data_IF_595719188544
#
_entry.id   IF_595719188544
#
_cell.length_a   1.000
_cell.length_b   1.000
_cell.length_c   1.000
_cell.angle_alpha   90.00
_cell.angle_beta   90.00
_cell.angle_gamma   90.00
#
_symmetry.space_group_name_H-M   'P 1'
#
loop_
_entity.id
_entity.type
_entity.pdbx_description
1 polymer ?
#
# COMPACT_ATOMS: atom_id res chain seq x y z
N UNK A 1 7.47 -39.19 -0.60
CA UNK A 1 8.74 -38.48 -1.26
C UNK A 1 8.42 -36.74 -1.07
N UNK A 2 8.69 -36.14 0.15
CA UNK A 2 9.92 -35.58 -0.18
C UNK A 2 10.48 -34.86 -0.58
N UNK A 3 9.94 -33.32 -0.09
CA UNK A 3 10.56 -32.11 -0.21
C UNK A 3 12.50 -32.48 0.37
N UNK A 4 13.19 -32.30 -0.26
CA UNK A 4 15.01 -32.33 0.42
C UNK A 4 14.80 -31.00 1.03
N UNK A 5 15.28 -30.83 2.40
CA UNK A 5 15.97 -30.88 2.94
C UNK A 5 17.59 -30.30 2.45
N UNK A 6 17.89 -29.23 2.55
CA UNK A 6 19.19 -28.17 2.10
C UNK A 6 19.87 -27.61 3.08
N UNK A 7 20.71 -28.85 4.29
CA UNK A 7 21.28 -28.14 5.29
C UNK A 7 22.63 -27.87 5.13
N UNK A 8 22.95 -26.84 5.24
CA UNK A 8 25.29 -26.56 5.41
C UNK A 8 24.93 -25.29 6.15
N UNK A 9 25.37 -25.27 7.09
CA UNK A 9 26.35 -26.11 8.50
C UNK A 9 27.64 -26.13 7.35
N UNK A 10 28.24 -25.12 8.02
CA UNK A 10 29.85 -25.10 8.76
C UNK A 10 29.92 -23.49 8.41
N UNK A 11 31.05 -23.15 9.91
CA UNK A 11 31.53 -23.72 10.28
C UNK A 11 31.54 -22.30 12.05
N UNK A 12 31.37 -23.11 12.94
CA UNK A 12 31.92 -22.82 14.01
C UNK A 12 33.29 -21.91 13.91
N UNK A 13 33.67 -20.76 14.50
CA UNK A 13 35.02 -20.11 14.69
C UNK A 13 34.63 -19.52 15.90
N UNK A 14 34.95 -21.26 17.18
CA UNK A 14 35.80 -20.72 19.00
C UNK A 14 36.09 -19.00 19.03
N UNK A 15 35.47 -18.40 19.98
CA UNK A 15 36.07 -17.36 20.69
C UNK A 15 35.91 -17.64 22.28
N UNK A 16 36.52 -19.28 22.37
CA UNK A 16 36.86 -19.00 24.18
C UNK A 16 37.11 -17.78 24.73
N UNK A 17 36.66 -16.85 25.00
CA UNK A 17 36.71 -16.01 26.34
C UNK A 17 36.38 -16.17 27.24
N UNK A 18 37.04 -16.99 28.40
CA UNK A 18 36.87 -16.87 29.44
C UNK A 18 37.62 -15.49 29.92
N UNK A 19 36.05 -15.07 29.50
CA UNK A 19 36.41 -14.01 30.82
C UNK A 19 35.56 -14.49 32.66
N UNK A 20 36.68 -15.27 32.91
CA UNK A 20 36.91 -14.56 34.59
C UNK A 20 37.39 -13.44 35.09
N UNK A 21 35.98 -12.43 35.08
CA UNK A 21 36.56 -11.15 35.53
C UNK A 21 35.10 -11.16 36.29
N UNK A 22 35.40 -12.17 37.63
CA UNK A 22 34.43 -11.84 39.11
C UNK A 22 34.67 -10.28 39.23
N UNK A 23 33.79 -9.39 39.04
CA UNK A 23 33.44 -8.11 40.01
C UNK A 23 31.87 -8.50 40.36
N UNK A 24 31.62 -9.63 41.31
CA UNK A 24 30.46 -9.66 42.27
C UNK A 24 30.53 -8.40 42.86
N UNK A 25 30.00 -6.85 42.32
CA UNK A 25 29.79 -6.01 43.71
C UNK A 25 29.06 -6.84 44.91
N UNK A 26 29.78 -6.25 45.72
CA UNK A 26 29.49 -7.34 47.16
C UNK A 26 28.07 -6.32 48.02
N UNK A 27 27.27 -7.18 48.28
CA UNK A 27 25.67 -6.70 48.98
C UNK A 27 26.38 -5.40 49.92
N UNK A 28 27.65 -5.39 50.56
CA UNK A 28 27.65 -4.42 51.06
C UNK A 28 28.51 -3.29 50.42
N UNK A 29 28.66 -3.30 48.86
CA UNK A 29 29.06 -2.32 48.28
C UNK A 29 28.04 -1.59 47.69
N UNK A 30 26.79 -2.41 47.75
CA UNK A 30 25.64 -1.95 46.75
C UNK A 30 25.09 -0.55 47.89
N UNK A 31 24.96 -1.14 49.11
CA UNK A 31 24.64 -0.51 50.58
C UNK A 31 25.16 0.80 50.43
N UNK A 32 26.65 0.95 49.76
CA UNK A 32 27.83 1.97 50.17
C UNK A 32 27.10 3.17 48.79
N UNK A 33 26.91 2.41 47.77
CA UNK A 33 26.82 3.35 46.56
C UNK A 33 25.55 3.79 46.73
N UNK A 34 24.29 2.85 47.58
CA UNK A 34 23.12 3.94 47.21
C UNK A 34 22.80 4.70 48.77
N UNK A 35 23.42 4.47 49.53
CA UNK A 35 23.28 5.66 50.70
C UNK A 35 24.16 7.09 49.55
N UNK A 36 25.33 6.94 49.02
CA UNK A 36 25.84 7.74 48.56
C UNK A 36 24.70 8.50 47.30
N UNK A 37 24.22 7.86 46.61
CA UNK A 37 23.65 8.04 45.24
C UNK A 37 22.13 8.72 46.04
N UNK A 38 21.32 8.64 47.47
CA UNK A 38 20.35 8.72 48.10
C UNK A 38 20.20 10.25 48.29
N UNK A 39 21.34 10.80 47.90
CA UNK A 39 21.60 12.35 48.64
C UNK A 39 21.70 13.04 47.66
N UNK A 40 21.92 12.60 46.00
CA UNK A 40 21.58 13.53 44.72
C UNK A 40 20.42 14.11 44.77
N UNK A 41 19.86 14.63 43.67
CA UNK A 41 19.15 15.63 42.81
C UNK A 41 19.02 14.32 42.00
N UNK A 42 17.04 14.26 41.54
CA UNK A 42 16.62 13.21 40.62
C UNK A 42 17.47 13.36 39.32
N UNK A 43 17.51 14.91 38.68
CA UNK A 43 18.22 15.06 37.86
C UNK A 43 19.32 14.57 37.68
N UNK A 44 20.04 14.86 38.52
CA UNK A 44 21.59 14.50 38.79
C UNK A 44 21.61 12.39 38.37
N UNK A 45 20.49 12.11 39.16
CA UNK A 45 20.36 10.60 39.05
C UNK A 45 19.84 9.82 37.23
N UNK A 46 19.38 11.20 36.98
CA UNK A 46 18.41 10.68 35.48
C UNK A 46 19.87 10.73 34.46
N UNK A 47 20.98 12.11 34.72
CA UNK A 47 22.34 12.56 34.36
C UNK A 47 22.73 11.07 34.04
N UNK A 48 23.12 10.47 35.91
CA UNK A 48 24.04 9.61 35.67
C UNK A 48 23.67 8.40 35.18
N UNK A 49 22.62 8.12 34.71
CA UNK A 49 21.81 7.07 34.65
C UNK A 49 21.69 7.10 32.46
N UNK A 50 22.01 8.30 32.25
CA UNK A 50 22.16 8.35 30.74
C UNK A 50 23.83 8.17 30.40
N UNK A 51 24.40 8.63 31.06
CA UNK A 51 26.16 8.36 31.27
C UNK A 51 26.38 7.08 31.36
N UNK A 52 26.12 6.48 32.71
CA UNK A 52 26.42 4.87 32.45
C UNK A 52 25.53 3.82 31.62
N UNK A 53 24.44 4.02 31.12
CA UNK A 53 23.45 3.43 30.38
C UNK A 53 22.73 2.96 31.51
N UNK A 54 21.95 2.72 30.97
CA UNK A 54 20.68 2.15 32.11
C UNK A 54 20.47 0.58 32.82
N UNK A 55 21.37 -0.35 31.76
CA UNK A 55 21.55 -1.40 32.44
C UNK A 55 22.21 -2.18 32.96
N UNK A 56 23.34 -0.93 33.15
CA UNK A 56 25.02 -0.85 33.88
C UNK A 56 24.73 0.37 35.55
N UNK A 57 23.46 0.99 35.43
CA UNK A 57 23.38 1.55 36.21
C UNK A 57 21.98 0.22 37.18
N UNK A 58 21.01 0.41 36.61
CA UNK A 58 20.16 -0.87 37.67
C UNK A 58 21.22 -1.87 38.23
N UNK A 59 22.17 -2.64 37.42
CA UNK A 59 22.67 -3.91 37.69
C UNK A 59 23.56 -3.38 39.05
N UNK A 60 24.21 -2.57 39.17
CA UNK A 60 25.07 -1.83 40.01
C UNK A 60 24.16 -1.26 41.77
N UNK A 61 23.25 -0.38 40.93
CA UNK A 61 22.09 0.01 41.81
C UNK A 61 21.26 -1.07 42.84
N UNK A 62 20.31 -1.83 41.78
CA UNK A 62 19.07 -2.46 42.38
C UNK A 62 19.44 -4.02 42.30
N UNK A 63 21.19 -4.81 41.52
CA UNK A 63 21.51 -5.82 41.38
C UNK A 63 20.94 -6.81 40.30
N UNK A 64 21.32 -7.80 40.13
CA UNK A 64 20.96 -8.82 39.04
C UNK A 64 19.79 -9.29 39.13
N UNK A 65 18.45 -8.91 38.71
CA UNK A 65 17.01 -9.82 38.76
C UNK A 65 17.37 -11.30 38.67
N UNK A 66 17.56 -12.31 39.52
CA UNK A 66 17.79 -13.34 39.94
C UNK A 66 16.16 -14.43 38.87
N UNK A 67 16.91 -14.82 37.97
CA UNK A 67 15.96 -15.46 36.84
C UNK A 67 15.06 -16.49 37.79
N UNK A 68 13.48 -16.62 38.12
CA UNK A 68 13.00 -17.69 38.91
C UNK A 68 12.99 -19.11 38.44
N UNK A 69 13.92 -19.71 38.99
CA UNK A 69 14.06 -21.24 38.49
C UNK A 69 13.01 -21.81 38.10
N UNK A 70 12.74 -22.16 36.78
CA UNK A 70 11.85 -22.92 36.49
C UNK A 70 12.16 -24.34 37.24
N UNK A 71 11.05 -25.02 38.07
CA UNK A 71 10.93 -26.04 38.74
C UNK A 71 9.91 -27.01 37.52
N UNK A 72 10.97 -28.18 37.20
CA UNK A 72 10.63 -28.65 36.09
C UNK A 72 9.29 -29.69 36.67
N UNK A 73 8.45 -29.27 36.56
CA UNK A 73 7.13 -31.05 37.21
C UNK A 73 6.60 -31.86 35.75
N UNK A 74 7.93 -32.07 35.48
CA UNK A 74 7.84 -33.58 34.73
C UNK A 74 7.39 -34.45 35.86
N UNK A 75 6.75 -35.58 35.23
CA UNK A 75 6.28 -36.64 35.83
C UNK A 75 7.80 -37.65 35.82
N UNK A 76 8.32 -38.37 37.11
CA UNK A 76 9.22 -39.29 36.35
C UNK A 76 8.54 -40.77 35.90
N UNK A 77 7.56 -41.27 36.48
CA UNK A 77 6.62 -42.68 35.53
C UNK A 77 5.28 -41.93 35.17
N UNK A 78 5.32 -42.67 33.98
CA UNK A 78 4.02 -42.68 33.61
C UNK A 78 2.79 -43.39 34.56
N UNK A 79 2.78 -43.48 35.70
CA UNK A 79 1.80 -43.58 36.34
C UNK A 79 1.74 -42.99 37.88
N UNK A 80 2.65 -41.93 37.66
CA UNK A 80 2.74 -41.20 39.33
C UNK A 80 1.80 -39.80 38.85
N UNK A 81 1.16 -39.00 39.69
CA UNK A 81 0.38 -37.79 39.34
C UNK A 81 1.26 -36.90 39.25
N UNK A 82 0.84 -35.85 38.88
CA UNK A 82 1.75 -34.41 38.98
C UNK A 82 0.84 -33.20 39.07
N UNK A 83 1.84 -32.41 39.44
CA UNK A 83 0.93 -30.96 40.01
C UNK A 83 1.16 -30.08 38.64
N UNK A 84 -0.29 -29.58 39.28
CA UNK A 84 -0.70 -28.69 37.93
C UNK A 84 -1.05 -27.12 38.63
N UNK A 85 -1.23 -25.95 38.03
CA UNK A 85 -1.27 -24.77 38.44
C UNK A 85 -2.52 -24.58 38.16
N UNK A 86 -3.11 -23.99 39.25
CA UNK A 86 -4.54 -23.66 39.68
C UNK A 86 -4.91 -22.63 38.17
N UNK A 87 -3.99 -21.91 38.07
CA UNK A 87 -4.12 -20.86 36.56
C UNK A 87 -4.55 -21.97 35.47
N UNK A 88 -3.81 -22.57 35.30
CA UNK A 88 -3.98 -24.50 34.09
C UNK A 88 -5.86 -24.31 34.54
N UNK A 89 -6.62 -24.09 32.95
CA UNK A 89 -8.05 -24.01 33.12
C UNK A 89 -8.46 -25.66 32.52
N UNK A 90 -9.18 -26.41 32.98
CA UNK A 90 -9.38 -27.98 32.60
C UNK A 90 -9.77 -27.45 31.22
N UNK A 91 -9.33 -28.79 30.48
CA UNK A 91 -9.73 -28.84 28.90
C UNK A 91 -11.03 -28.81 28.67
N UNK A 92 -11.79 -29.26 29.18
CA UNK A 92 -13.21 -29.96 29.30
C UNK A 92 -14.10 -28.43 28.95
N UNK A 93 -14.08 -27.55 30.16
CA UNK A 93 -14.20 -25.86 29.46
C UNK A 93 -14.38 -24.88 28.38
N UNK A 94 -13.14 -25.49 28.23
CA UNK A 94 -12.44 -24.78 27.21
C UNK A 94 -13.18 -25.24 25.81
N UNK A 95 -13.62 -26.23 26.00
CA UNK A 95 -14.73 -26.53 24.55
C UNK A 95 -16.34 -26.02 24.48
N UNK A 96 -16.82 -26.44 25.71
CA UNK A 96 -18.22 -26.02 25.56
C UNK A 96 -18.13 -24.43 25.92
N UNK A 97 -17.40 -23.48 26.50
CA UNK A 97 -17.41 -22.03 26.51
C UNK A 97 -17.59 -21.64 24.92
N UNK A 98 -16.55 -22.37 23.86
CA UNK A 98 -15.94 -22.16 22.39
C UNK A 98 -17.15 -22.55 21.66
N UNK A 99 -18.29 -23.82 22.20
CA UNK A 99 -19.17 -24.14 21.21
C UNK A 99 -20.63 -23.57 21.25
N UNK A 100 -20.98 -23.08 22.40
CA UNK A 100 -22.15 -22.69 22.68
C UNK A 100 -22.44 -20.67 22.55
N UNK A 101 -21.03 -20.25 22.73
CA UNK A 101 -20.81 -18.43 22.83
C UNK A 101 -20.82 -18.51 20.86
N UNK A 102 -21.63 -17.96 20.10
CA UNK A 102 -21.64 -16.95 18.81
C UNK A 102 -20.76 -15.76 19.54
N UNK A 103 -19.62 -16.23 19.23
CA UNK A 103 -18.13 -14.96 18.92
C UNK A 103 -18.82 -13.74 18.51
N UNK A 104 -19.45 -13.00 19.46
CA UNK A 104 -19.97 -11.42 18.62
C UNK A 104 -18.70 -11.00 17.93
N UNK A 105 -18.71 -10.86 16.78
CA UNK A 105 -18.03 -10.07 15.84
C UNK A 105 -17.49 -8.61 16.13
N UNK A 106 -16.69 -8.57 16.97
CA UNK A 106 -16.05 -7.21 17.90
C UNK A 106 -16.49 -6.24 16.80
N UNK A 107 -17.49 -5.09 17.39
CA UNK A 107 -17.67 -4.11 16.24
C UNK A 107 -16.44 -3.84 15.80
N UNK A 108 -15.80 -3.66 14.85
CA UNK A 108 -14.85 -2.71 13.90
C UNK A 108 -14.91 -1.66 13.56
N UNK A 109 -14.17 -0.39 13.58
CA UNK A 109 -14.70 0.71 12.71
C UNK A 109 -14.70 0.41 11.21
N UNK A 110 -15.56 0.66 10.72
CA UNK A 110 -16.00 0.35 9.45
C UNK A 110 -15.93 1.83 8.97
N UNK A 111 -15.21 2.21 7.61
CA UNK A 111 -14.94 3.12 6.97
C UNK A 111 -16.07 2.51 5.74
N UNK A 112 -17.04 3.86 5.92
CA UNK A 112 -18.36 3.24 4.39
C UNK A 112 -17.47 3.83 2.97
N UNK A 113 -16.21 4.11 2.86
CA UNK A 113 -15.63 4.11 1.74
C UNK A 113 -15.17 2.53 1.40
N UNK A 114 -15.16 1.97 2.37
CA UNK A 114 -14.39 0.57 1.98
C UNK A 114 -15.40 -0.69 2.99
N UNK A 115 -16.31 -0.35 2.91
CA UNK A 115 -17.72 -1.08 3.33
C UNK A 115 -18.18 -1.79 2.40
N UNK A 116 -18.13 -2.99 2.17
CA UNK A 116 -18.93 -3.91 0.94
C UNK A 116 -20.70 -3.49 1.31
N UNK A 117 -20.93 -3.11 1.85
CA UNK A 117 -22.59 -3.23 2.43
C UNK A 117 -22.82 -0.84 1.94
N UNK A 118 -21.23 -0.48 1.27
CA UNK A 118 -22.18 0.82 0.89
C UNK A 118 -22.16 1.04 -0.68
N UNK A 119 -22.19 0.06 -1.52
CA UNK A 119 -22.93 -0.02 -2.54
C UNK A 119 -21.53 0.11 -3.48
N UNK A 120 -21.45 -0.31 -5.23
CA UNK A 120 -20.25 -0.23 -6.21
C UNK A 120 -20.08 1.46 -6.57
N UNK A 121 -18.82 1.60 -7.08
CA UNK A 121 -18.83 2.68 -7.85
C UNK A 121 -19.41 2.81 -9.23
N UNK A 122 -20.53 3.71 -9.01
CA UNK A 122 -21.05 3.87 -10.32
C UNK A 122 -20.38 5.72 -11.35
N UNK A 123 -20.13 5.06 -12.65
CA UNK A 123 -19.18 5.88 -12.99
C UNK A 123 -20.25 7.43 -13.44
N UNK A 124 -21.40 6.87 -13.51
CA UNK A 124 -22.38 7.89 -13.97
C UNK A 124 -22.95 8.91 -13.18
N UNK A 125 -23.31 8.39 -12.00
CA UNK A 125 -23.69 9.26 -11.00
C UNK A 125 -22.41 10.05 -10.23
N UNK A 126 -21.06 9.02 -10.33
CA UNK A 126 -20.26 9.67 -9.92
C UNK A 126 -19.67 11.31 -11.28
N UNK A 127 -19.82 10.73 -12.07
CA UNK A 127 -19.53 12.04 -13.24
C UNK A 127 -20.77 12.63 -13.12
N UNK A 128 -21.83 12.71 -12.95
CA UNK A 128 -22.79 13.92 -12.97
C UNK A 128 -22.88 14.53 -11.49
N UNK A 129 -22.43 13.72 -10.17
CA UNK A 129 -21.89 14.38 -9.27
C UNK A 129 -20.84 15.49 -9.06
N UNK A 130 -19.54 15.18 -9.80
CA UNK A 130 -18.44 15.72 -9.52
C UNK A 130 -18.18 15.77 -10.59
N UNK A 131 -19.24 16.94 -11.31
CA UNK A 131 -18.96 17.51 -13.13
C UNK A 131 -18.00 18.83 -12.81
N UNK A 132 -18.79 19.18 -11.62
CA UNK A 132 -17.57 20.77 -11.30
C UNK A 132 -16.38 20.54 -11.62
N UNK A 133 -15.95 19.42 -10.97
CA UNK A 133 -14.38 18.93 -11.02
C UNK A 133 -13.81 19.12 -12.57
N UNK A 134 -14.31 19.04 -13.12
CA UNK A 134 -14.08 19.65 -15.18
C UNK A 134 -13.60 20.66 -15.19
N UNK A 135 -14.38 21.46 -14.68
CA UNK A 135 -14.77 23.23 -14.60
C UNK A 135 -13.54 23.65 -14.15
N UNK A 136 -13.01 23.22 -12.71
CA UNK A 136 -12.00 23.43 -12.01
C UNK A 136 -10.61 23.50 -12.90
N UNK A 137 -10.65 22.19 -13.46
CA UNK A 137 -9.04 21.53 -13.66
C UNK A 137 -9.24 22.80 -15.71
N UNK A 138 -10.35 22.85 -16.34
CA UNK A 138 -10.35 24.33 -17.36
C UNK A 138 -9.42 25.69 -16.67
N UNK A 139 -10.07 26.26 -15.08
CA UNK A 139 -9.91 27.17 -14.67
C UNK A 139 -8.31 27.31 -13.94
N UNK A 140 -7.69 25.80 -13.74
CA UNK A 140 -7.12 25.93 -12.99
C UNK A 140 -5.67 25.85 -14.71
N UNK A 141 -5.69 24.95 -15.74
CA UNK A 141 -5.20 25.37 -16.76
C UNK A 141 -5.05 27.09 -17.06
N UNK A 142 -5.90 27.79 -16.68
CA UNK A 142 -5.76 28.56 -17.48
C UNK A 142 -5.02 30.02 -16.58
N UNK A 143 -5.19 29.59 -14.83
CA UNK A 143 -4.21 30.39 -14.32
C UNK A 143 -2.74 29.78 -14.42
N UNK A 144 -2.57 28.50 -14.74
CA UNK A 144 -1.36 28.17 -14.72
C UNK A 144 -0.87 28.72 -16.40
N UNK A 145 -1.42 28.50 -17.33
CA UNK A 145 -1.21 29.61 -18.72
C UNK A 145 -0.65 31.14 -18.64
N UNK A 146 -1.13 31.70 -17.54
CA UNK A 146 -1.18 32.76 -17.17
C UNK A 146 0.32 32.86 -16.26
N UNK A 147 0.16 32.29 -15.22
CA UNK A 147 1.99 31.81 -14.58
C UNK A 147 2.35 32.00 -15.12
N UNK A 148 2.72 31.16 -16.56
CA UNK A 148 3.74 30.69 -17.52
C UNK A 148 4.13 31.96 -17.80
N UNK A 149 3.89 32.92 -17.88
CA UNK A 149 3.47 34.42 -18.66
C UNK A 149 4.40 35.67 -17.76
N UNK A 150 4.01 35.12 -16.72
CA UNK A 150 4.57 36.13 -15.84
C UNK A 150 5.83 35.62 -15.23
N UNK A 151 6.23 34.12 -14.85
CA UNK A 151 7.62 33.60 -14.43
C UNK A 151 8.27 33.91 -14.80
N UNK A 152 9.79 34.35 -14.15
CA UNK A 152 10.85 34.50 -14.91
C UNK A 152 11.47 33.12 -14.74
N UNK A 153 11.57 32.45 -13.22
CA UNK A 153 12.81 31.34 -13.32
C UNK A 153 12.22 30.42 -14.17
N UNK A 154 13.70 29.52 -14.22
CA UNK A 154 13.33 28.63 -15.61
C UNK A 154 13.42 27.63 -15.01
N UNK A 155 13.23 26.82 -13.96
CA UNK A 155 12.61 25.66 -13.62
C UNK A 155 11.66 25.92 -13.26
N UNK A 156 10.98 26.69 -12.44
CA UNK A 156 9.43 27.18 -12.41
C UNK A 156 8.52 26.95 -13.55
N UNK A 157 9.04 27.70 -14.49
CA UNK A 157 8.61 27.52 -15.98
C UNK A 157 8.52 26.21 -16.53
N UNK A 158 9.56 25.38 -16.44
CA UNK A 158 9.85 23.75 -16.82
C UNK A 158 8.86 23.25 -16.06
N UNK A 159 8.25 23.28 -14.49
CA UNK A 159 7.17 22.44 -13.69
C UNK A 159 6.02 23.00 -14.20
N UNK A 160 5.69 24.38 -14.63
CA UNK A 160 4.41 24.94 -14.83
C UNK A 160 3.70 24.50 -16.31
N UNK A 161 4.73 24.46 -17.32
CA UNK A 161 5.00 23.80 -18.66
C UNK A 161 4.47 22.07 -18.27
N UNK A 162 4.97 21.61 -17.68
CA UNK A 162 4.59 20.04 -17.27
C UNK A 162 3.00 19.61 -17.18
N UNK A 163 2.93 20.59 -15.68
CA UNK A 163 1.40 20.51 -15.20
C UNK A 163 0.79 21.03 -16.20
N UNK A 164 0.78 22.08 -17.23
CA UNK A 164 -0.16 22.32 -18.41
C UNK A 164 -0.32 21.17 -19.19
N UNK A 165 0.71 20.60 -19.15
CA UNK A 165 0.25 19.28 -20.29
C UNK A 165 -0.50 18.26 -19.48
N UNK A 166 0.13 17.81 -18.46
CA UNK A 166 -0.47 16.56 -17.42
C UNK A 166 -2.06 16.98 -17.74
N UNK A 167 -2.84 18.15 -16.97
CA UNK A 167 -4.35 18.80 -17.20
C UNK A 167 -4.85 18.59 -18.54
N UNK A 168 -4.20 19.17 -19.75
CA UNK A 168 -4.39 18.76 -20.90
C UNK A 168 -4.37 17.65 -21.32
N UNK A 169 -3.57 16.86 -21.10
CA UNK A 169 -3.71 15.15 -21.35
C UNK A 169 -5.13 14.91 -20.88
N UNK A 170 -5.36 15.29 -19.39
CA UNK A 170 -6.74 14.65 -18.87
C UNK A 170 -7.90 15.17 -19.33
N UNK A 171 -7.87 16.15 -19.37
CA UNK A 171 -9.04 17.12 -20.46
C UNK A 171 -9.43 16.62 -21.60
N UNK A 172 -8.69 16.48 -22.73
CA UNK A 172 -8.53 15.19 -23.92
C UNK A 172 -8.61 13.79 -23.75
N UNK A 173 -8.27 13.42 -22.46
CA UNK A 173 -8.85 12.02 -22.49
C UNK A 173 -10.18 11.88 -21.82
N UNK A 174 -10.97 12.96 -21.25
CA UNK A 174 -12.18 12.99 -20.43
C UNK A 174 -13.10 13.27 -21.69
N UNK A 175 -12.73 14.33 -22.61
CA UNK A 175 -13.94 14.41 -23.90
C UNK A 175 -13.47 13.53 -24.95
N UNK A 176 -12.62 12.64 -25.14
CA UNK A 176 -12.86 11.35 -25.64
C UNK A 176 -13.27 10.49 -25.45
N UNK A 177 -13.36 10.11 -24.04
CA UNK A 177 -14.70 9.17 -23.45
C UNK A 177 -15.98 9.48 -23.84
N UNK A 178 -16.05 11.14 -23.42
CA UNK A 178 -17.32 11.69 -23.43
C UNK A 178 -17.96 10.96 -24.71
N UNK A 179 -17.24 11.57 -25.92
CA UNK A 179 -17.52 11.09 -27.27
C UNK A 179 -18.08 9.76 -27.70
N UNK A 180 -17.09 9.14 -26.96
CA UNK A 180 -17.10 7.40 -26.97
C UNK A 180 -18.41 6.92 -26.23
N UNK A 181 -18.51 7.93 -25.40
CA UNK A 181 -20.29 7.68 -24.32
C UNK A 181 -21.70 7.21 -25.34
N UNK A 182 -21.27 8.95 -26.25
CA UNK A 182 -22.28 9.23 -26.78
C UNK A 182 -22.49 8.68 -28.12
N UNK A 183 -21.47 7.97 -28.29
CA UNK A 183 -21.67 7.06 -29.72
C UNK A 183 -22.31 5.55 -29.49
N UNK A 184 -22.03 5.54 -28.29
CA UNK A 184 -22.50 4.23 -27.68
C UNK A 184 -24.08 4.24 -27.45
N UNK A 185 -24.27 5.80 -27.02
CA UNK A 185 -25.66 5.53 -26.08
C UNK A 185 -26.25 6.20 -27.76
N UNK A 186 -26.00 6.39 -28.89
CA UNK A 186 -26.79 7.08 -30.22
C UNK A 186 -26.80 5.54 -30.49
N UNK A 187 -26.10 4.90 -30.60
CA UNK A 187 -25.97 3.32 -31.26
C UNK A 187 -27.21 2.54 -30.71
N UNK A 188 -27.18 2.84 -29.36
CA UNK A 188 -28.54 2.10 -28.62
C UNK A 188 -29.51 3.06 -28.32
N UNK A 189 -29.82 3.87 -28.59
CA UNK A 189 -30.84 4.65 -29.16
C UNK A 189 -31.66 4.39 -30.37
N UNK A 190 -31.02 4.09 -31.29
CA UNK A 190 -30.98 3.66 -32.89
C UNK A 190 -31.75 2.22 -32.62
N UNK A 191 -30.76 1.61 -32.04
CA UNK A 191 -31.79 0.45 -31.76
C UNK A 191 -32.88 0.37 -31.11
N UNK A 192 -32.85 0.99 -29.87
CA UNK A 192 -34.14 1.17 -29.37
C UNK A 192 -35.09 1.42 -29.92
N UNK A 193 -35.27 2.47 -31.16
CA UNK A 193 -36.29 2.95 -31.99
C UNK A 193 -36.49 2.00 -33.12
N UNK A 194 -35.79 1.38 -33.52
CA UNK A 194 -36.02 0.25 -34.70
C UNK A 194 -36.82 -0.74 -33.89
N UNK A 195 -36.56 -1.51 -32.18
CA UNK A 195 -37.29 -1.94 -31.39
C UNK A 195 -38.53 -1.89 -31.83
N UNK A 196 -38.93 -0.35 -31.16
CA UNK A 196 -40.18 0.65 -31.41
C UNK A 196 -40.98 0.14 -32.27
N UNK A 197 -40.34 0.66 -33.77
CA UNK A 197 -40.99 -0.08 -34.94
C UNK A 197 -41.26 -1.31 -35.07
N UNK A 198 -41.15 -2.19 -34.73
CA UNK A 198 -41.09 -3.63 -34.82
C UNK A 198 -40.10 -3.97 -35.75
N UNK A 199 -39.27 -3.39 -36.49
CA UNK A 199 -38.11 -3.82 -36.89
C UNK A 199 -36.90 -4.62 -36.11
N UNK A 200 -36.38 -5.84 -36.83
CA UNK A 200 -35.32 -6.49 -35.98
C UNK A 200 -33.88 -5.66 -35.74
N UNK A 201 -33.47 -5.46 -34.83
CA UNK A 201 -31.91 -4.68 -34.39
C UNK A 201 -31.39 -5.22 -35.06
N UNK A 202 -30.22 -4.52 -36.25
CA UNK A 202 -29.15 -4.54 -36.62
C UNK A 202 -27.77 -4.50 -35.85
N UNK A 203 -27.08 -5.08 -35.23
CA UNK A 203 -25.92 -4.91 -34.57
C UNK A 203 -24.63 -5.26 -35.45
N UNK A 204 -24.24 -3.86 -35.60
CA UNK A 204 -22.34 -3.56 -36.16
C UNK A 204 -21.87 -5.09 -35.55
N UNK A 205 -20.90 -5.19 -36.43
CA UNK A 205 -19.66 -6.49 -35.90
C UNK A 205 -18.76 -5.14 -35.49
N UNK A 206 -18.12 -5.93 -34.38
CA UNK A 206 -16.71 -5.27 -34.24
C UNK A 206 -15.56 -4.85 -35.16
N UNK A 207 -15.18 -5.41 -36.26
CA UNK A 207 -14.37 -5.28 -37.56
C UNK A 207 -14.98 -4.02 -37.91
N UNK A 208 -16.14 -3.78 -38.50
CA UNK A 208 -17.41 -2.40 -38.64
C UNK A 208 -16.91 -1.15 -38.12
N UNK A 209 -17.32 -1.29 -36.89
CA UNK A 209 -17.08 0.00 -35.90
C UNK A 209 -15.22 0.47 -35.78
N UNK A 210 -14.63 -0.77 -35.51
CA UNK A 210 -13.18 -0.28 -36.07
C UNK A 210 -12.90 0.45 -37.46
N UNK A 211 -13.44 -0.08 -38.68
CA UNK A 211 -13.33 0.73 -40.00
C UNK A 211 -14.00 1.82 -40.22
N UNK A 212 -15.02 2.03 -39.34
CA UNK A 212 -16.29 3.58 -39.25
C UNK A 212 -15.39 4.44 -38.08
N UNK A 213 -14.65 3.88 -37.29
CA UNK A 213 -14.11 4.89 -36.33
C UNK A 213 -12.38 5.70 -37.14
N UNK A 214 -11.94 4.46 -37.86
CA UNK A 214 -10.63 4.52 -38.76
C UNK A 214 -10.68 5.84 -39.86
N UNK A 215 -12.23 5.56 -40.48
CA UNK A 215 -12.78 6.11 -41.52
C UNK A 215 -12.65 8.00 -40.65
N UNK A 216 -13.57 8.21 -39.71
CA UNK A 216 -13.75 9.34 -38.67
C UNK A 216 -12.57 10.14 -38.57
N UNK A 217 -11.41 9.30 -37.83
CA UNK A 217 -10.15 9.60 -37.48
C UNK A 217 -9.28 9.95 -38.83
N UNK A 218 -9.71 9.46 -39.82
CA UNK A 218 -9.15 9.75 -41.21
C UNK A 218 -9.34 11.35 -41.44
N UNK A 219 -10.72 11.84 -41.26
CA UNK A 219 -11.36 12.48 -42.30
C UNK A 219 -11.01 13.91 -41.21
N UNK A 220 -11.27 13.69 -39.57
CA UNK A 220 -10.41 14.56 -38.88
C UNK A 220 -9.02 15.19 -38.72
N UNK A 221 -8.33 14.12 -39.84
CA UNK A 221 -6.36 14.39 -39.57
C UNK A 221 -6.59 15.01 -40.93
N UNK A 222 -7.74 14.91 -41.78
CA UNK A 222 -7.85 15.67 -43.18
C UNK A 222 -7.98 16.88 -42.93
N UNK A 223 -9.34 16.86 -42.06
CA UNK A 223 -9.82 18.14 -42.28
C UNK A 223 -8.44 19.00 -40.92
N UNK A 224 -7.82 18.47 -40.10
CA UNK A 224 -6.78 19.49 -39.45
C UNK A 224 -5.30 19.73 -40.16
N UNK A 225 -5.64 18.73 -41.50
CA UNK A 225 -4.27 19.14 -42.49
C UNK A 225 -2.66 18.39 -41.39
N UNK A 226 -3.40 17.37 -40.55
CA UNK A 226 -2.29 16.57 -40.42
C UNK A 226 -2.02 15.37 -40.04
N UNK A 227 -2.89 15.11 -41.53
CA UNK A 227 -2.96 13.52 -42.49
C UNK A 227 -1.36 13.33 -42.33
N UNK A 228 -0.67 13.89 -43.02
CA UNK A 228 0.33 13.35 -43.83
C UNK A 228 1.47 12.96 -42.98
N UNK A 229 1.75 14.34 -41.50
CA UNK A 229 2.26 13.85 -40.68
C UNK A 229 2.10 12.82 -40.13
N UNK A 230 0.89 12.28 -39.93
CA UNK A 230 0.45 11.19 -39.20
C UNK A 230 0.50 9.71 -39.93
N UNK A 231 0.46 9.69 -41.33
CA UNK A 231 1.35 9.03 -42.12
C UNK A 231 2.79 8.72 -41.72
N UNK A 232 3.67 10.13 -42.16
CA UNK A 232 4.67 9.79 -41.83
C UNK A 232 5.13 9.28 -40.67
N UNK A 233 4.87 9.78 -39.66
CA UNK A 233 5.08 8.84 -38.18
C UNK A 233 4.47 7.87 -38.19
N UNK A 234 3.50 7.45 -39.05
CA UNK A 234 3.10 5.78 -38.86
C UNK A 234 4.25 5.08 -39.91
N UNK A 235 4.86 5.78 -41.08
CA UNK A 235 5.39 4.73 -42.00
C UNK A 235 6.81 4.35 -41.06
N UNK A 236 7.38 5.66 -40.65
CA UNK A 236 8.38 5.89 -39.31
C UNK A 236 9.24 4.48 -38.28
N UNK A 237 7.46 4.32 -37.76
CA UNK A 237 7.24 3.75 -36.73
C UNK A 237 7.31 1.80 -37.50
N UNK A 238 6.38 2.10 -38.37
CA UNK A 238 6.46 0.58 -39.42
C UNK A 238 7.97 -0.01 -39.76
N UNK A 239 8.52 0.72 -40.46
CA UNK A 239 10.30 0.67 -40.93
C UNK A 239 11.16 0.37 -39.15
N UNK A 240 10.92 1.31 -38.30
CA UNK A 240 11.31 0.94 -37.20
C UNK A 240 11.40 -0.39 -36.72
N UNK A 241 9.70 -0.92 -36.61
CA UNK A 241 9.67 -2.50 -36.56
C UNK A 241 10.04 -3.44 -37.06
N UNK A 242 9.99 -3.14 -38.54
CA UNK A 242 10.44 -3.93 -39.41
C UNK A 242 12.27 -4.33 -38.98
N UNK A 243 12.81 -2.97 -38.86
CA UNK A 243 14.32 -2.95 -38.96
C UNK A 243 14.71 -4.04 -36.99
N UNK A 244 13.61 -3.93 -36.51
CA UNK A 244 13.98 -4.71 -35.17
C UNK A 244 13.41 -5.84 -35.49
N UNK A 245 12.75 -6.15 -36.32
CA UNK A 245 12.28 -7.55 -36.77
C UNK A 245 13.22 -8.77 -37.30
N UNK A 246 14.01 -7.77 -38.40
CA UNK A 246 14.70 -7.97 -39.29
C UNK A 246 16.14 -8.54 -38.54
N UNK A 247 16.40 -8.11 -37.41
CA UNK A 247 17.69 -7.94 -36.48
C UNK A 247 18.04 -8.92 -35.40
N UNK A 248 16.58 -9.50 -35.10
CA UNK A 248 16.21 -11.04 -34.63
C UNK A 248 16.75 -12.14 -35.59
#
# INVERSE_FOLDING_TARGET
>A
MNSPSNSENESDVESAHSDEDQNDITEDDRQNIRSKISGLSFEDLLKMKEEMGAKLYNETVLGVKKKKIKTDYKRANKNRPRELSSKIRPKILKRELNQNVPTVKKSRPRDPRFDPLCGQFDAKTFKSDYKFVHDIRIKEKKQLEKELKSCTDPIRQQQIKKLIQRIGNQIRDQEKNEKEEQQKYEEKKEIKEKLKQGEKPVYKKKSVKKLETLIEKYNELKKSNKLQKHIEKRSKKLSAKEKRKMKE
#
